data_IF_069376827286
#
_entry.id   IF_069376827286
#
_cell.length_a   1.000
_cell.length_b   1.000
_cell.length_c   1.000
_cell.angle_alpha   90.00
_cell.angle_beta   90.00
_cell.angle_gamma   90.00
#
_symmetry.space_group_name_H-M   'P 1'
#
loop_
_entity.id
_entity.type
_entity.pdbx_description
1 polymer ?
#
# COMPACT_ATOMS: atom_id res chain seq x y z
N UNK A 1 9.19 35.80 -13.47
CA UNK A 1 10.42 37.47 -13.73
C UNK A 1 11.56 36.79 -13.93
N UNK A 2 12.44 37.31 -14.52
CA UNK A 2 13.86 37.39 -14.92
C UNK A 2 14.45 39.07 -14.85
N UNK A 3 15.85 38.59 -14.28
CA UNK A 3 16.52 40.26 -14.82
C UNK A 3 16.92 40.31 -16.08
N UNK A 4 16.78 41.67 -16.52
CA UNK A 4 17.85 42.38 -17.65
C UNK A 4 19.24 42.24 -17.71
N UNK A 5 19.33 42.11 -16.80
CA UNK A 5 20.95 42.05 -16.76
C UNK A 5 21.55 40.90 -17.12
N UNK A 6 20.88 39.44 -15.98
CA UNK A 6 21.72 38.11 -16.44
C UNK A 6 21.21 37.83 -17.98
N UNK A 7 20.43 38.75 -18.64
CA UNK A 7 20.45 37.90 -19.80
C UNK A 7 21.09 38.40 -20.58
N UNK A 8 21.43 39.77 -20.49
CA UNK A 8 22.30 40.57 -21.15
C UNK A 8 23.60 39.91 -20.85
N UNK A 9 24.82 39.26 -19.53
CA UNK A 9 25.59 38.80 -19.50
C UNK A 9 25.64 37.58 -20.05
N UNK A 10 24.11 37.04 -20.30
CA UNK A 10 23.92 35.20 -21.35
C UNK A 10 24.48 35.62 -22.88
N UNK A 11 24.24 36.60 -23.19
CA UNK A 11 24.55 37.43 -24.60
C UNK A 11 23.32 36.68 -24.95
N UNK A 12 22.51 37.37 -24.40
CA UNK A 12 21.03 37.17 -24.85
C UNK A 12 20.84 35.28 -25.69
N UNK A 13 21.71 34.55 -24.54
CA UNK A 13 20.99 33.46 -24.67
C UNK A 13 20.51 32.92 -23.34
N UNK A 14 19.22 32.66 -23.59
CA UNK A 14 17.98 31.53 -22.75
C UNK A 14 17.33 30.22 -23.29
N UNK A 15 17.03 29.83 -22.18
CA UNK A 15 16.10 28.71 -22.44
C UNK A 15 14.51 28.98 -21.85
N UNK A 16 13.97 28.47 -22.78
CA UNK A 16 12.56 28.86 -22.65
C UNK A 16 11.89 27.12 -22.65
N UNK A 17 11.12 26.76 -20.95
CA UNK A 17 10.38 25.43 -20.99
C UNK A 17 9.14 25.97 -20.96
N UNK A 18 8.47 25.10 -22.14
CA UNK A 18 7.15 24.66 -22.11
C UNK A 18 6.41 23.60 -21.67
N UNK A 19 5.65 23.49 -20.45
CA UNK A 19 5.18 22.55 -19.53
C UNK A 19 3.75 22.31 -20.73
N UNK A 20 3.67 21.46 -21.01
CA UNK A 20 2.16 20.57 -21.47
C UNK A 20 1.57 19.54 -21.26
N UNK A 21 0.83 19.21 -21.00
CA UNK A 21 -0.21 18.63 -20.66
C UNK A 21 -0.29 17.67 -21.55
N UNK A 22 -0.89 15.98 -21.14
CA UNK A 22 -1.23 14.79 -21.83
C UNK A 22 -1.99 15.06 -23.61
N UNK A 23 -2.97 16.41 -23.27
CA UNK A 23 -3.58 16.25 -24.17
C UNK A 23 -2.91 17.54 -25.34
N UNK A 24 -1.45 18.11 -25.12
CA UNK A 24 -0.61 19.11 -25.96
C UNK A 24 -1.00 20.32 -25.32
N UNK A 25 -2.13 20.89 -24.57
CA UNK A 25 -2.07 22.14 -23.86
C UNK A 25 -1.20 22.32 -22.93
N UNK A 26 -0.90 24.19 -23.56
CA UNK A 26 0.27 24.16 -22.64
C UNK A 26 -0.34 25.06 -21.46
N UNK A 27 0.31 24.34 -20.54
CA UNK A 27 -0.10 25.29 -18.71
C UNK A 27 0.84 26.09 -18.68
N UNK A 28 1.87 25.92 -18.30
CA UNK A 28 3.06 26.88 -18.26
C UNK A 28 4.56 27.46 -19.16
N UNK A 29 4.89 28.34 -18.80
CA UNK A 29 6.32 28.49 -19.52
C UNK A 29 6.70 29.02 -18.60
N UNK A 30 7.85 28.85 -18.50
CA UNK A 30 9.40 29.24 -17.82
C UNK A 30 10.58 30.02 -18.57
N UNK A 31 11.00 30.89 -18.88
CA UNK A 31 12.11 31.20 -19.03
C UNK A 31 13.60 30.99 -18.27
N UNK A 32 14.49 31.20 -18.52
CA UNK A 32 15.50 31.15 -17.49
C UNK A 32 16.68 31.55 -18.90
N UNK A 33 18.10 32.30 -17.97
CA UNK A 33 19.34 32.80 -19.10
C UNK A 33 20.23 31.90 -18.49
N UNK A 34 21.31 31.77 -19.65
CA UNK A 34 21.83 30.46 -19.63
C UNK A 34 23.01 31.12 -18.29
N UNK A 35 23.02 32.51 -17.93
CA UNK A 35 23.93 32.69 -16.76
C UNK A 35 22.82 33.49 -15.65
N UNK A 36 22.71 33.38 -14.19
CA UNK A 36 21.40 33.60 -13.34
C UNK A 36 22.34 35.10 -12.45
N UNK A 37 23.24 35.01 -12.40
CA UNK A 37 24.22 36.42 -11.56
C UNK A 37 23.94 38.15 -12.90
N UNK A 38 24.28 38.85 -12.08
CA UNK A 38 24.71 40.19 -13.04
C UNK A 38 25.50 40.91 -11.80
N UNK A 39 26.99 40.72 -12.41
CA UNK A 39 28.32 41.30 -12.26
C UNK A 39 27.97 42.91 -12.08
N UNK A 40 28.96 43.49 -11.26
CA UNK A 40 28.66 45.11 -11.31
C UNK A 40 29.67 45.70 -12.47
N UNK A 41 29.98 44.67 -13.72
CA UNK A 41 30.93 44.40 -14.58
C UNK A 41 29.70 44.84 -15.57
N UNK A 42 28.55 44.70 -15.60
CA UNK A 42 27.75 44.14 -16.57
C UNK A 42 27.44 45.04 -17.50
N UNK A 43 27.43 46.16 -17.23
CA UNK A 43 27.23 47.76 -18.06
C UNK A 43 28.02 48.15 -18.34
N UNK A 44 28.83 48.20 -19.66
CA UNK A 44 29.30 48.30 -20.26
C UNK A 44 28.17 49.46 -21.70
N UNK A 45 29.03 50.72 -21.14
CA UNK A 45 27.86 51.94 -22.48
C UNK A 45 28.65 51.47 -23.94
N UNK A 46 27.31 50.99 -24.59
CA UNK A 46 27.23 50.51 -25.58
C UNK A 46 27.07 49.10 -25.95
N UNK A 47 26.22 48.53 -27.27
CA UNK A 47 26.53 47.02 -27.32
C UNK A 47 27.25 46.75 -27.67
N UNK A 48 28.68 47.07 -27.45
CA UNK A 48 29.80 46.77 -28.03
C UNK A 48 30.52 45.21 -27.38
N UNK A 49 30.09 43.69 -27.71
CA UNK A 49 30.32 42.76 -27.70
C UNK A 49 29.31 41.87 -27.32
N UNK A 50 27.54 42.73 -27.91
CA UNK A 50 26.35 41.67 -27.64
C UNK A 50 26.40 41.78 -28.48
N UNK A 51 25.36 40.40 -29.22
CA UNK A 51 24.84 40.04 -30.32
C UNK A 51 23.62 40.82 -30.46
N UNK A 52 22.82 40.90 -31.77
CA UNK A 52 21.65 41.79 -31.66
C UNK A 52 20.50 40.74 -31.40
N UNK A 53 20.77 39.81 -31.70
CA UNK A 53 19.80 38.38 -31.95
C UNK A 53 19.83 37.40 -30.48
N UNK A 54 18.76 36.95 -30.56
CA UNK A 54 19.14 36.33 -29.56
C UNK A 54 18.65 34.73 -29.37
N UNK A 55 19.81 33.91 -29.01
CA UNK A 55 19.69 32.34 -28.89
C UNK A 55 18.97 32.07 -27.89
N UNK A 56 17.87 31.68 -28.40
CA UNK A 56 16.67 31.28 -27.75
C UNK A 56 16.80 29.38 -27.82
N UNK A 57 16.66 28.55 -26.84
CA UNK A 57 16.30 27.32 -26.89
C UNK A 57 15.49 26.96 -26.40
N UNK A 58 14.50 26.05 -26.61
CA UNK A 58 12.75 25.76 -26.14
C UNK A 58 12.98 24.59 -26.04
N UNK A 59 12.85 23.93 -24.60
CA UNK A 59 11.91 22.85 -24.25
C UNK A 59 11.06 22.62 -23.81
N UNK A 60 10.62 21.33 -24.28
CA UNK A 60 9.12 20.70 -24.11
C UNK A 60 9.35 19.90 -22.91
N UNK A 61 8.35 20.44 -21.84
CA UNK A 61 8.20 19.18 -21.01
C UNK A 61 7.21 18.88 -20.72
N UNK A 62 6.46 17.40 -20.84
CA UNK A 62 6.14 16.71 -20.60
C UNK A 62 5.55 16.10 -19.17
N UNK A 63 4.66 16.12 -18.89
CA UNK A 63 4.09 15.45 -17.47
C UNK A 63 3.97 13.93 -17.76
N UNK A 64 5.04 13.21 -16.77
CA UNK A 64 5.33 11.55 -16.40
C UNK A 64 4.37 11.51 -15.35
N UNK A 65 3.93 10.06 -15.44
CA UNK A 65 3.68 9.52 -14.49
C UNK A 65 4.29 9.12 -13.19
N UNK A 66 3.29 9.60 -11.92
CA UNK A 66 4.17 9.66 -11.21
C UNK A 66 4.16 7.75 -10.71
N UNK A 67 5.52 7.21 -9.63
CA UNK A 67 5.99 6.45 -9.37
C UNK A 67 5.32 5.49 -9.13
N UNK A 68 4.85 4.32 -9.10
CA UNK A 68 4.32 3.59 -8.68
C UNK A 68 4.11 2.97 -7.18
N UNK A 69 2.90 2.47 -6.67
CA UNK A 69 3.42 2.18 -5.10
C UNK A 69 3.72 1.04 -4.67
N UNK A 70 5.15 0.54 -3.79
CA UNK A 70 5.23 -0.38 -3.85
C UNK A 70 4.22 -1.14 -3.02
N UNK A 71 3.37 -2.34 -3.90
CA UNK A 71 2.83 -2.84 -3.08
C UNK A 71 3.23 -4.52 -2.72
N UNK A 72 4.89 -4.74 -2.94
CA UNK A 72 5.09 -6.08 -2.92
C UNK A 72 5.12 -6.18 -0.92
N UNK A 73 4.81 -5.46 0.02
CA UNK A 73 4.73 -6.01 1.43
C UNK A 73 3.43 -6.40 1.59
N UNK A 74 2.42 -5.50 0.49
CA UNK A 74 0.89 -5.35 1.23
C UNK A 74 0.40 -6.61 0.78
N UNK A 75 1.06 -7.47 -0.98
CA UNK A 75 1.00 -8.30 -1.69
C UNK A 75 1.24 -9.50 -0.41
N UNK A 76 2.52 -9.42 0.25
CA UNK A 76 2.82 -10.81 0.73
C UNK A 76 2.50 -10.42 2.08
N UNK A 77 1.77 -9.99 2.82
CA UNK A 77 0.81 -9.45 3.56
C UNK A 77 -0.73 -10.57 3.60
N UNK A 78 -0.78 -10.02 2.20
CA UNK A 78 -2.09 -10.75 2.28
C UNK A 78 -2.21 -12.17 1.77
N UNK A 79 -1.11 -12.50 0.96
CA UNK A 79 -0.63 -13.87 1.08
C UNK A 79 -0.43 -14.60 1.53
N UNK A 80 0.08 -13.82 2.63
CA UNK A 80 0.52 -14.63 4.21
C UNK A 80 -1.03 -15.17 4.74
N UNK A 81 -1.86 -14.10 4.72
CA UNK A 81 -3.11 -14.17 5.34
C UNK A 81 -3.84 -15.34 4.31
N UNK A 82 -4.05 -15.64 3.53
CA UNK A 82 -4.70 -16.13 2.66
C UNK A 82 -3.87 -17.72 3.02
N UNK A 83 -2.90 -17.65 3.02
CA UNK A 83 -2.73 -18.78 3.48
C UNK A 83 -2.46 -19.34 4.80
N UNK A 84 -2.68 -18.15 5.64
CA UNK A 84 -3.02 -18.54 7.21
C UNK A 84 -4.79 -19.44 7.21
N UNK A 85 -5.54 -18.34 6.40
CA UNK A 85 -6.39 -19.13 6.71
C UNK A 85 -7.17 -20.25 5.41
N UNK A 86 -6.45 -20.72 4.57
CA UNK A 86 -6.02 -21.98 3.54
C UNK A 86 -5.73 -22.59 4.63
N UNK A 87 -4.69 -22.71 5.46
CA UNK A 87 -3.93 -23.96 5.90
C UNK A 87 -4.69 -24.12 7.18
N UNK A 88 -5.78 -23.34 7.07
CA UNK A 88 -6.39 -24.32 8.40
C UNK A 88 -5.82 -23.62 9.99
N UNK A 89 -6.31 -22.19 10.41
CA UNK A 89 -5.81 -22.01 11.47
C UNK A 89 -6.66 -22.99 12.56
N UNK A 90 -5.48 -24.28 13.51
CA UNK A 90 -5.87 -25.63 14.35
C UNK A 90 -6.43 -24.82 15.31
N UNK A 91 -7.88 -24.24 15.28
CA UNK A 91 -8.41 -24.84 16.50
C UNK A 91 -9.33 -25.99 16.42
N UNK A 92 -8.87 -27.20 16.57
CA UNK A 92 -9.53 -27.72 16.31
C UNK A 92 -11.23 -27.98 16.57
N UNK A 93 -12.13 -27.58 15.75
CA UNK A 93 -12.92 -27.42 15.65
C UNK A 93 -13.81 -28.74 15.26
N UNK A 94 -13.41 -30.00 16.30
CA UNK A 94 -14.28 -31.66 16.20
C UNK A 94 -14.34 -30.84 17.92
N UNK A 95 -16.26 -30.80 17.79
CA UNK A 95 -17.45 -30.89 18.52
C UNK A 95 -16.55 -31.07 19.88
N UNK A 96 -16.51 -30.66 21.01
CA UNK A 96 -16.45 -31.20 22.63
C UNK A 96 -17.05 -32.33 22.53
N UNK A 97 -18.41 -32.79 21.89
CA UNK A 97 -18.69 -34.08 21.85
C UNK A 97 -18.08 -35.32 21.26
N UNK A 98 -17.14 -35.06 20.16
CA UNK A 98 -16.71 -35.76 19.21
C UNK A 98 -15.14 -36.14 20.23
N UNK A 99 -14.82 -35.38 21.22
CA UNK A 99 -13.35 -35.30 21.69
C UNK A 99 -13.98 -36.46 23.06
N UNK A 100 -15.02 -36.31 23.56
CA UNK A 100 -15.14 -36.84 24.59
C UNK A 100 -16.49 -38.26 24.83
N UNK A 101 -17.00 -38.18 23.82
CA UNK A 101 -18.06 -39.40 23.17
C UNK A 101 -18.05 -41.08 24.30
N UNK A 102 -16.23 -41.37 23.98
CA UNK A 102 -15.87 -42.38 24.82
C UNK A 102 -16.45 -42.39 26.51
N UNK A 103 -16.30 -41.09 26.69
CA UNK A 103 -17.00 -41.18 28.51
C UNK A 103 -17.99 -40.40 28.96
N UNK A 104 -18.39 -39.93 28.04
CA UNK A 104 -20.18 -39.07 27.63
C UNK A 104 -21.12 -40.79 28.08
N UNK A 105 -20.91 -41.90 26.86
CA UNK A 105 -21.76 -42.66 26.83
C UNK A 105 -21.65 -43.74 27.64
N UNK A 106 -20.74 -43.85 28.62
CA UNK A 106 -20.86 -44.83 29.66
C UNK A 106 -21.52 -44.26 30.76
N UNK A 107 -21.13 -42.85 30.99
CA UNK A 107 -21.70 -42.26 32.50
C UNK A 107 -23.23 -42.63 32.15
N UNK A 108 -23.69 -42.25 30.85
CA UNK A 108 -25.19 -42.04 30.22
C UNK A 108 -25.57 -43.70 30.56
N UNK A 109 -24.84 -44.68 30.24
CA UNK A 109 -25.27 -46.07 30.55
C UNK A 109 -25.64 -46.31 31.40
N UNK A 110 -24.67 -46.41 32.63
CA UNK A 110 -24.54 -46.18 34.08
C UNK A 110 -26.16 -45.08 34.75
N UNK A 111 -26.00 -43.91 34.58
CA UNK A 111 -27.21 -43.38 34.57
C UNK A 111 -28.72 -43.82 34.30
N UNK A 112 -28.90 -44.64 33.64
CA UNK A 112 -29.89 -45.23 32.85
C UNK A 112 -30.37 -46.37 33.58
N UNK A 113 -29.22 -47.13 33.55
CA UNK A 113 -30.02 -48.44 34.78
C UNK A 113 -29.74 -48.25 36.06
N UNK A 114 -29.49 -47.00 36.82
CA UNK A 114 -29.27 -46.71 38.19
C UNK A 114 -30.70 -46.16 38.16
N UNK A 115 -31.61 -45.39 36.83
CA UNK A 115 -32.62 -45.08 37.26
C UNK A 115 -33.60 -46.33 37.09
N UNK A 116 -33.24 -46.63 36.79
CA UNK A 116 -33.89 -48.26 36.39
C UNK A 116 -33.57 -49.05 37.99
N UNK A 117 -34.12 -48.15 39.09
CA UNK A 117 -34.03 -49.08 40.12
C UNK A 117 -35.83 -49.32 40.63
N UNK A 118 -36.29 -50.42 40.53
CA UNK A 118 -37.72 -50.42 41.48
C UNK A 118 -37.58 -50.71 42.79
N UNK A 119 -37.83 -49.72 43.44
CA UNK A 119 -37.83 -50.12 44.93
C UNK A 119 -38.86 -51.18 45.50
N UNK A 120 -38.32 -52.07 46.09
CA UNK A 120 -39.22 -53.14 47.30
C UNK A 120 -40.38 -54.33 46.66
N UNK A 121 -39.72 -55.11 47.59
CA UNK A 121 -40.90 -56.16 48.44
C UNK A 121 -40.50 -57.51 48.27
N UNK A 122 -39.90 -58.60 49.21
CA UNK A 122 -40.57 -58.67 50.41
C UNK A 122 -41.07 -60.14 50.69
N UNK A 123 -40.30 -60.87 51.20
CA UNK A 123 -40.68 -62.63 52.00
C UNK A 123 -40.31 -63.62 50.69
N UNK A 124 -40.19 -64.58 50.71
CA UNK A 124 -40.35 -65.32 52.83
C UNK A 124 -40.34 -67.04 51.96
N UNK A 125 -39.24 -67.52 52.79
CA UNK A 125 -39.66 -69.24 53.62
C UNK A 125 -39.32 -70.03 52.14
N UNK A 126 -38.40 -71.16 52.62
CA UNK A 126 -39.13 -72.71 52.30
C UNK A 126 -38.73 -73.51 51.68
N UNK A 127 -37.67 -74.32 51.70
CA UNK A 127 -37.80 -75.77 51.39
C UNK A 127 -38.34 -76.57 50.26
N UNK A 128 -36.87 -77.24 50.16
CA UNK A 128 -37.55 -78.80 50.04
C UNK A 128 -37.61 -79.80 48.91
N UNK A 129 -36.50 -80.73 48.97
CA UNK A 129 -36.40 -82.18 48.30
C UNK A 129 -35.49 -82.50 46.90
#
# INVERSE_FOLDING_TARGET
YVKACSLYESNLTELITLSVDHLGYVYGVGLRPLVAGCSDKAYKPGFDGVTPFFNTTVQILYQSNGPLPDTQTYVQRMEKEKRDQAGGKGKDNRSFLAKYWMYIVPIVIFMLMSSQQPDQQGEGEGGGS
#
